data_IF_399219414989
#
_entry.id   IF_399219414989
#
_cell.length_a   1.000
_cell.length_b   1.000
_cell.length_c   1.000
_cell.angle_alpha   90.00
_cell.angle_beta   90.00
_cell.angle_gamma   90.00
#
_symmetry.space_group_name_H-M   'P 1'
#
loop_
_entity.id
_entity.type
_entity.pdbx_description
1 polymer ?
#
# COMPACT_ATOMS: atom_id res chain seq x y z
N UNK A 1 5.50 -0.77 2.80
CA UNK A 1 4.40 -1.33 2.61
C UNK A 1 3.75 -1.57 1.73
N UNK A 2 2.32 -2.21 1.20
CA UNK A 2 1.91 -2.06 -0.15
C UNK A 2 0.53 -0.97 0.15
N UNK A 3 -0.09 -0.43 -1.43
CA UNK A 3 -1.34 -0.09 -1.83
C UNK A 3 -1.89 -0.43 -0.84
N UNK A 4 -2.51 -0.27 -0.20
CA UNK A 4 -4.02 -0.44 0.13
C UNK A 4 -5.37 0.53 0.94
N UNK A 5 -6.44 0.16 1.26
CA UNK A 5 -7.19 1.12 1.46
C UNK A 5 -8.54 0.51 2.05
N UNK A 6 -9.66 0.47 2.67
CA UNK A 6 -10.72 0.21 2.80
C UNK A 6 -11.85 -0.21 1.92
N UNK A 7 -12.43 -1.15 1.85
CA UNK A 7 -13.64 -1.54 0.71
C UNK A 7 -14.74 -1.86 1.38
N UNK A 8 -16.47 -1.15 0.80
CA UNK A 8 -17.05 -1.64 1.62
C UNK A 8 -17.73 -3.33 1.39
N UNK A 9 -18.31 -3.70 1.70
CA UNK A 9 -19.39 -5.53 1.92
C UNK A 9 -20.05 -5.01 0.36
N UNK A 10 -19.15 -6.26 -0.57
CA UNK A 10 -19.95 -5.99 -1.89
C UNK A 10 -19.15 -5.18 -3.34
N UNK A 11 -17.77 -4.17 -2.74
CA UNK A 11 -17.59 -3.89 -3.79
C UNK A 11 -16.35 -5.35 -4.43
N UNK A 12 -16.11 -5.36 -5.86
CA UNK A 12 -15.26 -6.29 -6.18
C UNK A 12 -13.38 -5.80 -5.40
N UNK A 13 -12.93 -6.99 -4.55
CA UNK A 13 -11.77 -6.90 -3.72
C UNK A 13 -10.52 -6.21 -5.01
N UNK A 14 -10.35 -6.64 -5.70
CA UNK A 14 -9.45 -6.37 -7.02
C UNK A 14 -9.58 -5.02 -7.78
N UNK A 15 -10.88 -4.65 -7.78
CA UNK A 15 -11.22 -3.25 -8.18
C UNK A 15 -10.73 -2.20 -7.37
N UNK A 16 -11.18 -2.86 -5.82
CA UNK A 16 -10.59 -1.66 -4.67
C UNK A 16 -8.75 -1.66 -4.66
N UNK A 17 -8.92 -2.43 -5.07
CA UNK A 17 -7.24 -2.85 -4.80
C UNK A 17 -6.35 -1.57 -5.95
N UNK A 18 -6.94 -1.94 -7.31
CA UNK A 18 -6.40 -0.96 -8.29
C UNK A 18 -6.78 0.26 -8.18
N UNK A 19 -7.81 0.39 -7.46
CA UNK A 19 -8.70 2.22 -6.90
C UNK A 19 -7.21 2.75 -6.11
N UNK A 20 -7.36 1.81 -4.96
CA UNK A 20 -6.11 2.01 -3.75
C UNK A 20 -4.70 2.60 -4.33
N UNK A 21 -4.21 1.57 -5.33
CA UNK A 21 -2.95 1.93 -5.82
C UNK A 21 -3.32 2.99 -6.53
N UNK A 22 -3.70 3.77 -7.86
CA UNK A 22 -4.41 4.69 -7.84
C UNK A 22 -3.99 6.17 -7.44
N UNK A 23 -5.07 5.91 -6.06
CA UNK A 23 -5.21 6.83 -5.22
C UNK A 23 -3.63 7.15 -4.49
N UNK A 24 -3.02 6.20 -4.15
CA UNK A 24 -1.62 6.03 -3.23
C UNK A 24 -0.97 5.97 -3.96
N UNK A 25 -0.50 5.74 -5.26
CA UNK A 25 0.77 5.77 -5.96
C UNK A 25 0.70 7.34 -6.86
N UNK A 26 -0.64 8.10 -7.28
CA UNK A 26 -0.86 8.88 -8.49
C UNK A 26 -0.94 8.03 -9.75
N UNK A 27 -1.09 7.02 -10.07
CA UNK A 27 -0.93 6.13 -11.49
C UNK A 27 -2.21 5.52 -11.40
N UNK A 28 -2.94 4.73 -12.59
CA UNK A 28 -3.41 3.60 -12.63
C UNK A 28 -2.57 2.86 -12.13
N UNK A 29 -3.10 1.51 -11.89
CA UNK A 29 -2.14 0.31 -11.30
C UNK A 29 -1.89 -0.45 -12.84
N UNK A 30 -1.18 -1.08 -13.01
CA UNK A 30 -0.65 -1.53 -14.40
C UNK A 30 -1.73 -2.57 -14.83
N UNK A 31 -2.00 -2.37 -16.42
CA UNK A 31 -2.54 -3.48 -16.54
C UNK A 31 -1.58 -5.00 -17.05
N UNK A 32 -2.12 -6.04 -15.91
CA UNK A 32 -1.35 -6.93 -15.94
C UNK A 32 -2.36 -8.01 -15.18
N UNK A 33 -1.51 -9.50 -15.16
CA UNK A 33 -2.54 -10.67 -15.10
C UNK A 33 -2.56 -10.85 -13.14
N UNK A 34 -3.24 -10.01 -12.64
CA UNK A 34 -3.40 -10.02 -11.06
C UNK A 34 -3.89 -11.26 -10.74
N UNK A 35 -3.55 -11.67 -9.67
CA UNK A 35 -3.64 -13.13 -8.73
C UNK A 35 -3.69 -12.74 -7.66
N UNK A 36 -4.86 -13.45 -6.62
CA UNK A 36 -5.28 -13.75 -5.60
C UNK A 36 -3.75 -13.79 -4.71
N UNK A 37 -3.29 -13.43 -3.80
CA UNK A 37 -2.32 -13.87 -3.26
C UNK A 37 -2.62 -14.40 -2.13
N UNK A 38 -3.88 -14.24 -1.31
CA UNK A 38 -4.56 -14.36 0.15
C UNK A 38 -5.35 -13.29 0.76
N UNK A 39 -5.87 -14.21 1.97
CA UNK A 39 -5.95 -12.42 2.81
C UNK A 39 -5.54 -13.08 4.28
N UNK A 40 -5.18 -12.13 4.53
CA UNK A 40 -4.06 -11.67 6.21
C UNK A 40 -4.80 -11.06 7.19
N UNK A 41 -4.44 -11.94 8.52
CA UNK A 41 -4.77 -11.26 9.51
C UNK A 41 -3.64 -10.53 9.91
N UNK A 42 -3.74 -8.51 10.36
CA UNK A 42 -2.86 -8.25 10.71
C UNK A 42 -3.16 -8.34 12.30
N UNK A 43 -2.23 -8.09 13.61
CA UNK A 43 -2.36 -7.87 15.07
C UNK A 43 -3.38 -6.87 15.37
N UNK A 44 -3.50 -5.60 14.81
CA UNK A 44 -4.63 -5.24 15.17
C UNK A 44 -6.06 -5.77 14.64
N UNK A 45 -6.15 -6.85 14.68
CA UNK A 45 -7.10 -7.81 13.83
C UNK A 45 -8.35 -7.33 12.45
N UNK A 46 -7.64 -6.65 11.66
CA UNK A 46 -7.93 -5.79 10.18
C UNK A 46 -7.25 -7.28 9.67
N UNK A 47 -8.26 -7.81 8.27
CA UNK A 47 -7.87 -8.70 7.35
C UNK A 47 -7.30 -7.70 6.62
N UNK A 48 -6.23 -8.07 5.35
CA UNK A 48 -5.74 -7.47 4.24
C UNK A 48 -6.30 -8.60 3.03
N UNK A 49 -6.93 -8.11 2.18
CA UNK A 49 -6.78 -8.97 0.89
C UNK A 49 -5.83 -8.20 0.00
N UNK A 50 -4.61 -9.28 -0.24
CA UNK A 50 -3.66 -8.63 -1.28
C UNK A 50 -3.94 -9.39 -2.87
N UNK A 51 -3.22 -8.81 -3.21
CA UNK A 51 -3.11 -9.32 -4.59
C UNK A 51 -1.53 -8.88 -5.35
N UNK A 52 -1.22 -10.05 -6.18
CA UNK A 52 0.03 -9.62 -6.92
C UNK A 52 -0.33 -9.93 -8.62
N UNK A 53 0.66 -8.70 -9.00
CA UNK A 53 0.92 -9.17 -10.62
C UNK A 53 2.79 -8.56 -10.90
N UNK A 54 2.96 -9.78 -12.33
CA UNK A 54 4.39 -9.20 -12.33
C UNK A 54 4.21 -8.13 -13.52
N UNK A 55 4.93 -7.18 -13.60
CA UNK A 55 5.07 -5.85 -13.86
C UNK A 55 6.14 -4.87 -14.48
N UNK A 56 6.59 -4.57 -15.46
CA UNK A 56 7.52 -3.99 -15.37
C UNK A 56 7.27 -2.54 -15.11
N UNK A 57 6.20 -1.98 -14.24
CA UNK A 57 6.23 -0.86 -13.61
C UNK A 57 7.44 -0.41 -12.77
N UNK A 58 7.53 1.27 -12.76
CA UNK A 58 8.30 1.64 -11.91
C UNK A 58 7.78 3.00 -11.16
N UNK A 59 8.51 3.07 -10.46
CA UNK A 59 7.59 4.00 -9.38
C UNK A 59 8.34 4.90 -9.85
N UNK A 60 8.33 6.43 -10.74
CA UNK A 60 9.02 7.40 -10.76
C UNK A 60 8.76 8.79 -10.32
N UNK A 61 7.33 8.99 -9.54
CA UNK A 61 6.69 10.15 -9.22
C UNK A 61 5.72 9.35 -8.11
N UNK A 62 5.12 10.03 -6.90
CA UNK A 62 4.41 9.66 -6.28
C UNK A 62 3.38 10.43 -5.97
N UNK A 63 2.06 10.49 -6.20
CA UNK A 63 1.56 11.66 -5.91
C UNK A 63 0.26 11.36 -4.76
N UNK A 64 0.40 11.34 -3.79
CA UNK A 64 -0.64 10.50 -2.86
C UNK A 64 -1.28 12.10 -2.38
N UNK A 65 -2.63 11.51 -1.72
CA UNK A 65 -3.25 12.33 -0.86
C UNK A 65 -2.42 13.23 0.13
N UNK A 66 -2.95 14.32 0.74
CA UNK A 66 -2.29 15.20 2.09
C UNK A 66 -3.45 15.09 3.08
N UNK A 67 -2.30 14.79 4.31
CA UNK A 67 -3.18 14.87 5.61
C UNK A 67 -3.04 16.33 6.36
N UNK A 68 -4.01 16.96 7.20
CA UNK A 68 -2.97 17.99 7.91
C UNK A 68 -2.68 17.52 8.95
N UNK A 69 -1.43 18.38 9.57
CA UNK A 69 -0.65 17.79 11.31
C UNK A 69 -0.52 19.48 11.68
N UNK A 70 -0.45 19.61 12.48
CA UNK A 70 0.64 20.46 13.46
C UNK A 70 1.76 19.92 13.71
N UNK A 71 2.67 20.84 13.15
CA UNK A 71 3.71 20.81 12.93
C UNK A 71 4.87 21.99 13.03
N UNK A 72 5.65 22.31 14.35
CA UNK A 72 6.20 21.10 15.51
C UNK A 72 4.92 21.30 16.53
N UNK A 73 4.78 20.20 17.07
CA UNK A 73 3.49 20.18 17.63
C UNK A 73 3.32 21.29 19.16
N UNK A 74 2.24 21.82 19.10
CA UNK A 74 2.04 23.04 20.02
C UNK A 74 2.43 24.08 19.72
N UNK A 75 2.04 24.48 18.23
CA UNK A 75 3.25 25.50 17.39
C UNK A 75 1.71 26.23 16.90
N UNK A 76 0.30 25.70 16.94
CA UNK A 76 -0.63 26.04 16.50
C UNK A 76 -0.77 26.01 14.76
N UNK A 77 0.75 25.69 14.22
CA UNK A 77 0.95 25.83 12.56
C UNK A 77 0.52 24.63 12.04
N UNK A 78 -0.84 24.16 11.71
CA UNK A 78 -0.90 23.27 10.58
C UNK A 78 -0.46 23.30 9.12
N UNK A 79 -0.02 22.33 8.84
CA UNK A 79 0.96 22.12 7.61
C UNK A 79 0.14 20.66 6.97
N UNK A 80 0.29 20.68 5.71
CA UNK A 80 -0.10 19.47 4.82
C UNK A 80 1.43 18.84 4.22
N UNK A 81 1.04 17.56 4.72
CA UNK A 81 2.04 16.16 4.42
C UNK A 81 1.57 15.19 3.68
N UNK A 82 2.49 14.69 2.76
CA UNK A 82 1.66 13.52 1.63
C UNK A 82 1.33 12.13 3.04
N UNK A 83 0.85 11.53 2.09
CA UNK A 83 0.14 9.89 3.17
C UNK A 83 1.63 9.14 2.90
N UNK A 84 2.03 9.11 1.03
CA UNK A 84 3.26 8.56 1.08
C UNK A 84 4.51 9.64 0.57
N UNK A 85 5.16 9.36 0.97
CA UNK A 85 6.66 9.99 0.60
C UNK A 85 7.48 9.67 -0.42
N UNK A 86 7.52 8.27 -0.12
CA UNK A 86 8.43 7.50 -1.27
C UNK A 86 7.80 5.89 -1.13
N UNK A 87 7.78 5.47 -2.78
CA UNK A 87 7.50 3.89 -3.03
C UNK A 87 8.86 3.54 -4.06
N UNK A 88 9.32 2.11 -4.08
CA UNK A 88 10.40 1.80 -4.15
C UNK A 88 10.26 0.42 -4.52
N UNK A 89 11.11 -0.56 -5.55
CA UNK A 89 11.48 -1.60 -5.85
C UNK A 89 12.72 -2.09 -4.82
N UNK A 90 12.39 -3.08 -4.16
CA UNK A 90 13.58 -3.43 -2.96
C UNK A 90 13.30 -4.70 -3.18
N UNK A 91 14.62 -5.17 -2.69
CA UNK A 91 14.44 -6.67 -2.71
C UNK A 91 14.02 -7.36 -1.38
N UNK A 92 13.68 -8.74 -1.36
CA UNK A 92 13.32 -9.61 -0.33
C UNK A 92 13.55 -9.11 1.19
N UNK A 93 14.98 -9.31 1.53
CA UNK A 93 15.77 -9.29 2.81
C UNK A 93 15.28 -7.54 2.90
N UNK A 94 15.61 -6.19 2.58
CA UNK A 94 15.61 -5.59 2.72
C UNK A 94 14.32 -5.32 3.34
N UNK A 95 13.13 -5.60 2.49
CA UNK A 95 11.56 -5.40 2.55
C UNK A 95 10.74 -6.31 3.74
N UNK A 96 11.55 -7.36 4.43
CA UNK A 96 11.64 -7.81 5.67
C UNK A 96 11.95 -6.81 6.76
N UNK A 97 12.94 -6.27 6.62
CA UNK A 97 13.40 -5.34 7.43
C UNK A 97 11.96 -4.33 7.67
N UNK A 98 11.88 -3.38 6.35
CA UNK A 98 11.05 -2.20 6.52
C UNK A 98 9.59 -2.03 6.61
N UNK A 99 9.13 -3.50 6.85
CA UNK A 99 7.62 -4.19 6.85
C UNK A 99 7.10 -3.96 7.71
N UNK A 100 6.14 -3.44 8.64
CA UNK A 100 5.39 -3.91 10.09
C UNK A 100 5.35 -5.20 9.55
N UNK A 101 5.23 -5.92 10.96
CA UNK A 101 4.90 -7.79 11.60
C UNK A 101 3.90 -7.77 10.53
N UNK A 102 2.80 -7.49 10.43
CA UNK A 102 1.49 -7.56 10.45
C UNK A 102 1.81 -8.42 8.93
N UNK A 103 2.38 -7.51 7.88
CA UNK A 103 2.98 -7.35 6.30
C UNK A 103 3.44 -8.64 5.88
N UNK A 104 4.35 -9.36 6.97
CA UNK A 104 5.27 -10.08 6.57
C UNK A 104 4.77 -11.18 6.09
N UNK A 105 3.90 -11.66 6.65
CA UNK A 105 2.91 -13.18 6.06
C UNK A 105 2.49 -12.50 4.66
N UNK A 106 2.52 -11.51 4.24
CA UNK A 106 2.50 -11.51 2.68
C UNK A 106 3.57 -11.47 1.89
N UNK A 107 4.87 -10.92 2.21
CA UNK A 107 5.82 -11.16 1.64
C UNK A 107 6.08 -12.84 1.82
N UNK A 108 6.01 -13.29 2.76
CA UNK A 108 5.89 -14.88 2.58
C UNK A 108 5.54 -15.78 1.72
N UNK A 109 3.84 -15.32 1.55
CA UNK A 109 3.54 -15.94 0.44
C UNK A 109 3.43 -15.02 -0.95
N UNK A 110 3.92 -14.43 -1.13
CA UNK A 110 4.83 -13.87 -2.50
C UNK A 110 5.88 -14.69 -2.88
N UNK A 111 6.68 -15.25 -1.86
CA UNK A 111 8.16 -15.91 -1.97
C UNK A 111 7.73 -17.50 -2.38
N UNK A 112 6.77 -18.49 -2.15
CA UNK A 112 6.30 -19.37 -2.56
C UNK A 112 5.67 -19.71 -3.97
#
# INVERSE_FOLDING_TARGET
SIPKGEYPEGEDPLAAAQREFAEEMGVPAPAADYVLLGTFRQPSGKLITAFTAESAFKPEKILSNTFPLEWPKGSGTVQHFPEIDRAEWIGESEARIKLVKGQLQILDALLE
#
